data_IF_361416000707
#
_entry.id   IF_361416000707
#
_cell.length_a   1.000
_cell.length_b   1.000
_cell.length_c   1.000
_cell.angle_alpha   90.00
_cell.angle_beta   90.00
_cell.angle_gamma   90.00
#
_symmetry.space_group_name_H-M   'P 1'
#
loop_
_entity.id
_entity.type
_entity.pdbx_description
1 polymer ?
#
# COMPACT_ATOMS: atom_id res chain seq x y z
N UNK A 1 2.95 6.45 22.09
CA UNK A 1 3.46 5.14 21.34
C UNK A 1 2.71 4.14 20.61
N UNK A 2 2.87 3.71 19.64
CA UNK A 2 1.76 2.96 18.71
C UNK A 2 2.04 1.52 19.59
N UNK A 3 1.31 0.65 20.32
CA UNK A 3 1.04 -0.48 21.37
C UNK A 3 1.35 -1.67 19.99
N UNK A 4 2.17 -1.73 18.99
CA UNK A 4 1.72 -2.50 17.93
C UNK A 4 2.93 -3.82 18.00
N UNK A 5 3.67 -3.57 18.94
CA UNK A 5 4.84 -4.49 19.40
C UNK A 5 4.73 -5.12 20.79
N UNK A 6 3.52 -4.58 21.29
CA UNK A 6 3.30 -5.13 22.84
C UNK A 6 3.55 -6.58 22.87
N UNK A 7 2.94 -7.32 22.46
CA UNK A 7 2.54 -8.81 21.95
C UNK A 7 3.66 -9.18 22.00
N UNK A 8 5.29 -8.89 20.89
CA UNK A 8 6.38 -9.21 20.81
C UNK A 8 7.64 -9.68 21.67
N UNK A 9 8.26 -10.52 21.33
CA UNK A 9 9.17 -10.57 22.39
C UNK A 9 9.87 -9.29 22.75
N UNK A 10 10.61 -8.92 23.81
CA UNK A 10 11.27 -8.07 24.15
C UNK A 10 12.47 -8.13 23.40
N UNK A 11 12.62 -6.92 22.96
CA UNK A 11 13.95 -6.17 22.53
C UNK A 11 15.10 -5.43 23.18
N UNK A 12 16.27 -5.03 23.22
CA UNK A 12 16.65 -4.23 23.69
C UNK A 12 17.75 -3.78 22.71
N UNK A 13 18.15 -2.29 22.94
CA UNK A 13 19.43 -1.63 22.09
C UNK A 13 18.97 -1.36 20.45
N UNK A 14 19.82 -1.83 19.32
CA UNK A 14 19.60 -1.12 18.49
C UNK A 14 18.64 -2.28 17.74
N UNK A 15 18.30 -3.35 17.72
CA UNK A 15 17.23 -4.48 17.07
C UNK A 15 16.09 -3.77 17.27
N UNK A 16 16.02 -3.54 18.97
CA UNK A 16 14.46 -2.95 19.23
C UNK A 16 14.26 -1.62 18.45
N UNK A 17 14.92 -0.73 18.15
CA UNK A 17 15.03 0.54 17.71
C UNK A 17 14.53 0.24 15.87
N UNK A 18 15.62 -0.58 15.70
CA UNK A 18 15.23 -1.27 14.01
C UNK A 18 13.82 -1.58 14.25
N UNK A 19 13.03 -2.98 14.79
CA UNK A 19 11.93 -3.42 14.92
C UNK A 19 10.77 -1.73 15.38
N UNK A 20 11.00 -1.34 16.13
CA UNK A 20 9.91 -0.12 16.68
C UNK A 20 9.73 0.79 15.45
N UNK A 21 10.90 0.92 14.91
CA UNK A 21 10.93 2.02 13.27
C UNK A 21 10.09 1.42 12.40
N UNK A 22 9.65 -0.05 11.88
CA UNK A 22 9.46 -0.87 10.75
C UNK A 22 7.97 -0.65 11.26
N UNK A 23 7.61 -1.06 12.55
CA UNK A 23 6.05 -1.35 13.07
C UNK A 23 5.45 0.16 13.15
N UNK A 24 5.99 1.50 13.24
CA UNK A 24 5.74 2.73 13.28
C UNK A 24 5.09 3.16 11.49
N UNK A 25 3.81 3.33 12.09
CA UNK A 25 2.63 3.51 10.47
C UNK A 25 3.17 4.87 9.93
N UNK A 26 3.02 6.22 10.86
CA UNK A 26 3.41 7.07 10.53
C UNK A 26 4.38 7.68 10.15
N UNK A 27 5.70 6.91 10.33
CA UNK A 27 7.13 7.13 9.62
C UNK A 27 6.69 6.08 8.15
N UNK A 28 6.31 5.21 7.87
CA UNK A 28 6.05 4.33 6.65
C UNK A 28 4.92 5.42 5.63
N UNK A 29 3.80 6.08 6.22
CA UNK A 29 3.41 6.74 5.66
C UNK A 29 4.15 8.04 5.62
N UNK A 30 4.70 8.52 6.24
CA UNK A 30 5.68 9.84 5.77
C UNK A 30 6.83 10.26 4.74
N UNK A 31 7.42 8.68 4.77
CA UNK A 31 8.78 8.20 4.20
C UNK A 31 8.23 8.11 2.28
N UNK A 32 6.75 7.52 2.48
CA UNK A 32 6.64 7.27 1.60
C UNK A 32 6.17 8.23 0.77
N UNK A 33 5.48 9.22 1.52
CA UNK A 33 5.26 10.57 0.63
C UNK A 33 5.84 11.52 0.35
N UNK A 34 7.36 11.44 1.07
CA UNK A 34 8.65 11.65 0.66
C UNK A 34 9.13 11.30 -0.91
N UNK A 35 9.08 10.22 -0.47
CA UNK A 35 9.94 9.27 -1.81
C UNK A 35 9.17 9.54 -2.92
N UNK A 36 7.70 9.58 -2.91
CA UNK A 36 7.07 9.84 -4.07
C UNK A 36 7.50 11.42 -4.27
N UNK A 37 7.61 12.49 -3.54
CA UNK A 37 7.58 13.75 -4.03
C UNK A 37 9.29 13.43 -4.79
N UNK A 38 9.90 13.31 -3.88
CA UNK A 38 11.96 12.81 -4.07
C UNK A 38 12.12 12.78 -5.99
N UNK A 39 11.34 11.35 -5.95
CA UNK A 39 10.88 10.99 -7.21
C UNK A 39 10.82 11.37 -8.10
N UNK A 40 9.38 11.94 -8.18
CA UNK A 40 8.76 13.42 -9.19
C UNK A 40 9.75 14.53 -9.25
N UNK A 41 10.37 14.96 -8.07
CA UNK A 41 10.89 16.08 -8.27
C UNK A 41 12.46 16.52 -9.11
N UNK A 42 13.18 15.11 -8.77
CA UNK A 42 14.75 14.40 -9.62
C UNK A 42 14.29 13.96 -10.31
N UNK A 43 13.49 13.34 -11.20
CA UNK A 43 13.23 13.27 -12.65
C UNK A 43 13.56 13.98 -13.15
N UNK A 44 14.72 13.97 -14.35
CA UNK A 44 15.10 14.33 -15.73
C UNK A 44 14.13 14.04 -16.83
N UNK A 45 13.53 14.59 -17.60
CA UNK A 45 13.21 15.18 -18.48
C UNK A 45 13.50 14.93 -19.83
N UNK A 46 14.88 14.95 -20.03
CA UNK A 46 16.11 14.80 -20.66
C UNK A 46 16.17 13.08 -21.03
N UNK A 47 15.59 12.10 -19.62
CA UNK A 47 16.42 10.66 -19.31
C UNK A 47 15.38 9.66 -20.26
N UNK A 48 14.02 10.14 -20.53
CA UNK A 48 13.12 9.38 -20.66
C UNK A 48 12.66 8.94 -22.14
N UNK A 49 12.54 7.71 -22.42
CA UNK A 49 11.85 6.76 -23.43
C UNK A 49 10.48 6.81 -23.20
N UNK A 50 9.74 7.39 -24.44
CA UNK A 50 7.98 8.28 -24.50
C UNK A 50 7.52 6.51 -23.82
N UNK A 51 7.84 5.17 -24.27
CA UNK A 51 7.26 4.39 -23.76
C UNK A 51 7.38 4.07 -22.52
N UNK A 52 8.70 4.36 -21.82
CA UNK A 52 9.23 3.98 -20.35
C UNK A 52 8.16 4.86 -19.66
N UNK A 53 7.71 5.86 -20.14
CA UNK A 53 7.02 7.08 -18.90
C UNK A 53 5.82 6.50 -18.96
N UNK A 54 5.40 6.22 -20.56
CA UNK A 54 3.69 5.87 -20.58
C UNK A 54 3.34 4.66 -19.77
N UNK A 55 3.98 3.45 -19.29
CA UNK A 55 4.22 2.69 -18.69
C UNK A 55 3.97 2.60 -17.29
N UNK A 56 4.94 3.38 -17.37
CA UNK A 56 5.11 3.70 -15.47
C UNK A 56 3.82 4.36 -15.23
N UNK A 57 3.02 5.67 -15.72
CA UNK A 57 1.73 6.23 -16.01
C UNK A 57 0.60 5.35 -15.50
N UNK A 58 1.12 4.43 -16.20
CA UNK A 58 -0.33 2.89 -16.40
C UNK A 58 -0.01 2.43 -15.13
N UNK A 59 0.87 1.85 -14.44
CA UNK A 59 1.56 1.50 -13.22
C UNK A 59 0.72 2.36 -12.05
N UNK A 60 1.27 3.50 -12.06
CA UNK A 60 0.86 4.25 -10.88
C UNK A 60 -0.83 4.71 -11.14
N UNK A 61 -1.09 4.81 -12.57
CA UNK A 61 -2.63 5.26 -12.35
C UNK A 61 -3.48 4.08 -12.14
N UNK A 62 -3.24 2.62 -12.46
CA UNK A 62 -3.36 1.28 -12.04
C UNK A 62 -3.15 0.81 -10.27
N UNK A 63 -2.13 1.25 -9.91
CA UNK A 63 -2.12 1.53 -8.11
C UNK A 63 -3.23 2.76 -7.64
N UNK A 64 -3.01 3.83 -8.39
CA UNK A 64 -4.28 4.76 -7.50
C UNK A 64 -5.81 3.64 -7.87
N UNK A 65 -5.98 3.24 -8.79
CA UNK A 65 -7.78 2.56 -8.82
C UNK A 65 -7.47 1.86 -8.17
N UNK A 66 -6.70 0.71 -7.88
CA UNK A 66 -6.83 -0.21 -6.80
C UNK A 66 -6.91 0.44 -5.59
N UNK A 67 -6.35 1.55 -4.97
CA UNK A 67 -6.38 2.18 -3.75
C UNK A 67 -7.70 2.55 -3.52
N UNK A 68 -8.29 3.95 -5.03
CA UNK A 68 -9.66 4.18 -4.31
C UNK A 68 -10.84 3.02 -4.22
N UNK A 69 -10.15 1.92 -5.17
CA UNK A 69 -11.42 0.77 -5.08
C UNK A 69 -11.31 -0.07 -3.82
N UNK A 70 -10.34 -0.17 -2.67
CA UNK A 70 -9.96 -0.61 -1.83
C UNK A 70 -10.41 0.06 -0.64
N UNK A 71 -10.29 1.81 -0.90
CA UNK A 71 -10.66 2.70 0.59
C UNK A 71 -12.32 2.75 0.55
N UNK A 72 -13.03 2.10 -0.95
CA UNK A 72 -14.48 2.08 -0.23
C UNK A 72 -15.13 1.19 0.56
N UNK A 73 -13.92 -0.74 0.34
CA UNK A 73 -15.03 -1.23 1.26
C UNK A 73 -14.53 -1.20 2.39
N UNK A 74 -13.15 -0.70 3.07
CA UNK A 74 -12.80 -1.15 4.15
C UNK A 74 -12.90 0.04 5.40
N UNK A 75 -13.53 -0.74 6.63
CA UNK A 75 -13.58 -0.01 7.84
C UNK A 75 -12.24 -0.35 9.09
N UNK A 76 -11.31 0.58 9.01
CA UNK A 76 -10.04 -0.55 9.43
C UNK A 76 -10.90 -0.74 11.12
N UNK A 77 -10.45 -1.63 11.39
CA UNK A 77 -10.96 -2.24 12.82
C UNK A 77 -12.20 -2.56 13.47
N UNK A 78 -13.33 -2.17 12.20
CA UNK A 78 -14.32 -2.51 12.72
C UNK A 78 -15.16 -3.56 11.94
N UNK A 79 -14.90 -4.19 11.08
CA UNK A 79 -15.01 -4.83 10.00
C UNK A 79 -13.86 -5.83 9.21
N UNK A 80 -13.95 -7.23 9.01
CA UNK A 80 -13.40 -7.57 7.93
C UNK A 80 -14.07 -7.85 6.86
N UNK A 81 -13.06 -6.93 5.88
CA UNK A 81 -13.34 -6.73 4.22
C UNK A 81 -12.80 -8.26 3.65
N UNK A 82 -13.68 -8.99 2.92
CA UNK A 82 -13.26 -10.08 2.34
C UNK A 82 -13.97 -9.64 1.28
N UNK A 83 -14.49 -8.59 0.09
CA UNK A 83 -15.22 -8.53 -0.52
C UNK A 83 -14.77 -7.56 -1.78
N UNK A 84 -14.90 -7.22 -2.89
CA UNK A 84 -14.38 -6.54 -3.71
C UNK A 84 -12.79 -6.67 -3.91
N UNK A 85 -11.92 -6.14 -4.04
CA UNK A 85 -10.53 -6.15 -4.14
C UNK A 85 -9.72 -6.74 -2.61
N UNK A 86 -10.91 -7.00 -1.58
CA UNK A 86 -9.94 -8.00 -0.53
C UNK A 86 -10.36 -9.60 -0.69
N UNK A 87 -11.33 -9.69 -1.97
CA UNK A 87 -11.44 -11.15 -2.58
C UNK A 87 -9.93 -11.69 -3.08
N UNK A 88 -8.97 -10.82 -3.80
CA UNK A 88 -8.22 -10.71 -4.89
C UNK A 88 -7.12 -10.95 -4.03
N UNK A 89 -6.65 -10.01 -2.85
CA UNK A 89 -5.48 -9.66 -2.13
C UNK A 89 -5.62 -9.36 -0.86
N UNK A 90 -4.94 -9.68 0.17
CA UNK A 90 -5.18 -9.49 1.63
C UNK A 90 -4.79 -7.71 2.11
N UNK A 91 -4.15 -7.32 1.02
CA UNK A 91 -3.51 -5.71 1.61
C UNK A 91 -3.68 -5.07 0.19
N UNK A 92 -4.65 -4.97 -0.40
CA UNK A 92 -4.93 -3.90 -1.94
C UNK A 92 -4.54 -2.67 -1.74
N UNK A 93 -4.58 -2.13 -0.79
CA UNK A 93 -4.40 -0.84 -0.71
C UNK A 93 -2.20 -0.57 -0.39
N UNK A 94 -1.66 -1.66 0.39
CA UNK A 94 -0.52 -2.25 0.00
C UNK A 94 0.10 -2.71 -1.31
N UNK A 95 -0.67 -2.93 -2.19
CA UNK A 95 -0.27 -3.50 -3.71
C UNK A 95 -0.51 -2.24 -4.50
N UNK A 96 -1.74 -1.37 -4.52
CA UNK A 96 -1.24 -0.36 -4.75
C UNK A 96 -0.48 0.74 -4.50
N UNK A 97 0.17 1.31 -3.40
CA UNK A 97 0.87 1.72 -2.93
C UNK A 97 2.06 1.16 -3.34
N UNK A 98 2.70 0.03 -3.38
CA UNK A 98 3.92 -0.61 -4.44
C UNK A 98 3.59 -0.44 -5.54
N UNK A 99 2.76 -0.67 -6.26
CA UNK A 99 2.33 0.02 -7.96
C UNK A 99 2.71 1.49 -7.61
N UNK A 100 2.23 2.33 -7.19
CA UNK A 100 2.88 4.37 -6.91
C UNK A 100 4.15 4.35 -7.05
N UNK A 101 4.56 3.83 -6.50
CA UNK A 101 6.61 4.04 -5.93
C UNK A 101 6.94 3.33 -6.90
N UNK A 102 6.50 2.17 -7.07
CA UNK A 102 7.46 1.08 -8.45
C UNK A 102 7.16 2.32 -9.59
N UNK A 103 6.39 2.27 -9.95
CA UNK A 103 5.89 3.27 -11.17
C UNK A 103 6.67 5.08 -11.00
N UNK A 104 6.58 5.28 -9.95
CA UNK A 104 7.23 6.90 -9.68
C UNK A 104 9.29 6.70 -10.08
N UNK A 105 9.45 5.47 -9.62
CA UNK A 105 11.12 5.38 -9.50
C UNK A 105 11.23 4.68 -11.22
N UNK A 106 10.56 4.36 -11.90
CA UNK A 106 10.06 4.04 -13.51
C UNK A 106 10.44 5.25 -13.63
N UNK A 107 9.55 6.18 -13.82
CA UNK A 107 9.24 7.62 -14.30
C UNK A 107 10.59 8.23 -13.94
N UNK A 108 11.38 8.08 -12.46
CA UNK A 108 12.15 9.10 -12.18
C UNK A 108 13.54 8.33 -13.24
N UNK A 109 13.42 7.02 -13.63
CA UNK A 109 14.63 6.58 -14.49
C UNK A 109 15.77 6.24 -14.14
N UNK A 110 16.36 6.65 -12.97
CA UNK A 110 17.44 6.36 -11.92
C UNK A 110 17.56 4.64 -11.61
N UNK A 111 18.41 4.39 -11.21
CA UNK A 111 18.63 3.23 -10.25
C UNK A 111 18.38 3.04 -9.47
N UNK A 112 19.12 4.27 -8.63
CA UNK A 112 19.44 4.57 -7.33
C UNK A 112 17.46 4.76 -6.51
N UNK A 113 16.30 5.37 -7.31
CA UNK A 113 15.00 5.14 -7.33
C UNK A 113 15.00 3.75 -6.94
N UNK A 114 15.23 3.02 -7.88
CA UNK A 114 14.47 1.05 -7.70
C UNK A 114 14.89 1.23 -6.71
N UNK A 115 16.48 0.92 -6.16
CA UNK A 115 16.94 0.52 -5.06
C UNK A 115 16.39 0.89 -3.63
N UNK A 116 16.16 2.53 -3.93
CA UNK A 116 15.24 2.82 -2.32
C UNK A 116 13.97 2.42 -2.38
N UNK A 117 13.38 2.00 -3.49
CA UNK A 117 11.53 1.78 -3.26
C UNK A 117 11.98 0.33 -2.62
N UNK A 118 12.71 -0.63 -3.56
CA UNK A 118 12.48 -1.78 -3.27
C UNK A 118 12.83 -1.54 -1.43
N UNK A 119 14.04 -1.17 -1.09
CA UNK A 119 14.50 -1.20 0.29
C UNK A 119 13.19 -0.78 1.12
N UNK A 120 12.96 0.21 0.58
CA UNK A 120 11.68 0.84 1.43
C UNK A 120 10.52 -0.32 2.05
N UNK A 121 10.33 -1.21 0.58
CA UNK A 121 9.19 -2.45 0.53
C UNK A 121 9.47 -3.36 2.05
N UNK A 122 11.17 -3.97 1.68
CA UNK A 122 11.52 -5.06 2.61
C UNK A 122 11.67 -4.16 3.61
N UNK A 123 11.97 -3.02 4.35
CA UNK A 123 12.27 -2.69 5.46
C UNK A 123 10.92 -2.35 5.80
N UNK A 124 9.99 -1.78 5.66
CA UNK A 124 8.75 -1.60 5.98
C UNK A 124 6.70 -2.57 6.03
N UNK A 125 6.89 -3.01 4.83
CA UNK A 125 5.85 -3.85 4.31
C UNK A 125 5.64 -4.91 5.04
N UNK A 126 6.60 -6.05 5.11
CA UNK A 126 6.70 -7.06 6.28
C UNK A 126 6.00 -6.85 7.40
N UNK A 127 6.84 -6.11 8.08
CA UNK A 127 5.98 -6.18 9.37
C UNK A 127 4.65 -5.14 9.98
N UNK A 128 4.50 -4.39 8.60
CA UNK A 128 2.93 -3.82 8.73
C UNK A 128 2.07 -4.91 8.26
N UNK A 129 2.16 -5.85 7.28
CA UNK A 129 1.66 -7.13 6.96
C UNK A 129 1.74 -7.78 8.24
N UNK A 130 2.22 -8.50 8.93
CA UNK A 130 2.21 -9.26 10.20
C UNK A 130 1.31 -8.58 11.43
N UNK A 131 1.76 -7.15 11.49
CA UNK A 131 0.74 -6.76 12.46
C UNK A 131 -0.75 -6.46 11.84
N UNK A 132 -1.01 -6.04 10.84
CA UNK A 132 -2.31 -6.24 10.34
C UNK A 132 -2.95 -7.74 10.49
N UNK A 133 -2.21 -8.46 9.99
CA UNK A 133 -2.92 -9.92 10.31
C UNK A 133 -2.79 -10.39 11.60
N UNK A 134 -2.42 -10.36 12.55
CA UNK A 134 -2.35 -10.27 13.62
C UNK A 134 -3.32 -9.47 14.36
N UNK A 135 -3.89 -8.48 14.25
CA UNK A 135 -4.32 -7.63 14.37
C UNK A 135 -5.91 -7.91 14.26
N UNK A 136 -6.03 -8.32 13.08
CA UNK A 136 -7.48 -8.82 12.12
C UNK A 136 -7.46 -10.25 12.55
N UNK A 137 -6.70 -11.49 12.91
CA UNK A 137 -6.98 -12.31 13.46
C UNK A 137 -7.52 -12.28 14.45
N UNK A 138 -7.08 -11.38 15.55
CA UNK A 138 -7.03 -11.25 17.01
C UNK A 138 -8.62 -10.94 16.91
N UNK A 139 -9.01 -9.84 16.15
CA UNK A 139 -10.49 -9.38 16.05
C UNK A 139 -11.53 -10.14 15.71
N UNK A 140 -11.19 -11.30 14.35
CA UNK A 140 -11.91 -11.84 13.89
C UNK A 140 -11.40 -13.68 13.18
N UNK A 141 -11.06 -14.04 14.46
CA UNK A 141 -10.45 -15.26 14.22
C UNK A 141 -10.87 -16.54 13.60
N UNK A 142 -12.49 -16.68 13.70
CA UNK A 142 -12.83 -17.60 12.62
C UNK A 142 -13.11 -17.70 10.92
N UNK A 143 -13.19 -16.33 10.71
CA UNK A 143 -13.63 -15.45 9.37
C UNK A 143 -12.57 -15.39 9.26
N UNK A 144 -11.65 -14.74 9.45
CA UNK A 144 -9.93 -14.56 8.93
C UNK A 144 -9.21 -15.79 8.14
N UNK A 145 -9.31 -16.66 9.33
CA UNK A 145 -8.88 -17.85 8.75
C UNK A 145 -9.45 -18.60 7.56
N UNK A 146 -10.36 -18.49 7.33
CA UNK A 146 -10.97 -18.90 6.53
C UNK A 146 -10.78 -18.21 5.17
N UNK A 147 -10.40 -16.64 4.79
CA UNK A 147 -10.33 -16.10 4.75
C UNK A 147 -9.13 -15.82 3.80
N UNK A 148 -7.84 -16.21 4.81
CA UNK A 148 -6.86 -15.80 4.73
C UNK A 148 -5.73 -16.96 3.94
N UNK A 149 -6.61 -18.46 4.16
CA UNK A 149 -6.24 -19.26 3.66
C UNK A 149 -6.14 -19.86 2.36
N UNK A 150 -7.19 -18.47 1.63
CA UNK A 150 -7.55 -18.19 -0.37
C UNK A 150 -7.05 -17.38 -0.43
N UNK A 151 -6.82 -16.23 0.10
CA UNK A 151 -6.28 -14.97 -0.14
C UNK A 151 -5.23 -14.63 0.04
N UNK A 152 -4.14 -14.25 -0.74
CA UNK A 152 -2.55 -14.29 -0.95
C UNK A 152 -2.48 -12.84 0.17
N UNK A 153 -1.44 -12.25 0.79
CA UNK A 153 -1.19 -11.48 1.51
C UNK A 153 -0.94 -10.14 0.30
N UNK A 154 0.11 -10.19 -0.77
CA UNK A 154 0.23 -9.16 -1.79
C UNK A 154 0.18 -9.25 -3.34
N UNK A 155 0.34 -10.91 -3.31
CA UNK A 155 -0.18 -11.61 -5.02
C UNK A 155 -1.44 -10.92 -5.20
N UNK A 156 -1.98 -11.47 -6.32
CA UNK A 156 -3.57 -10.97 -7.14
C UNK A 156 -3.56 -13.02 -7.09
N UNK A 157 -4.87 -13.24 -6.15
CA UNK A 157 -5.67 -14.85 -6.79
C UNK A 157 -6.74 -14.45 -7.36
N UNK A 158 -6.82 -15.33 -8.94
CA UNK A 158 -7.98 -15.40 -9.77
C UNK A 158 -8.89 -16.61 -9.72
N UNK A 159 -8.28 -17.12 -8.29
CA UNK A 159 -9.32 -18.49 -8.33
C UNK A 159 -10.91 -18.26 -8.19
N UNK A 160 -10.91 -16.74 -7.87
CA UNK A 160 -12.49 -17.01 -8.36
C UNK A 160 -12.64 -15.41 -8.93
N UNK A 161 -13.34 -15.53 -9.56
CA UNK A 161 -13.19 -14.15 -10.43
C UNK A 161 -15.63 -13.73 -9.79
N UNK A 162 -14.81 -12.95 -9.27
CA UNK A 162 -16.04 -11.99 -8.38
C UNK A 162 -16.52 -10.91 -9.52
N UNK A 163 -17.91 -10.63 -9.65
CA UNK A 163 -17.92 -9.47 -10.63
C UNK A 163 -17.59 -8.25 -9.76
N UNK A 164 -16.82 -7.03 -10.36
CA UNK A 164 -16.79 -5.77 -10.08
C UNK A 164 -17.92 -5.35 -8.55
N UNK A 165 -17.95 -5.72 -7.84
CA UNK A 165 -18.66 -5.25 -6.04
C UNK A 165 -18.55 -3.72 -6.55
N UNK A 166 -19.37 -2.86 -7.28
CA UNK A 166 -19.50 -1.42 -6.81
C UNK A 166 -20.81 -1.41 -6.20
N UNK A 167 -21.93 -1.78 -5.90
CA UNK A 167 -23.38 -1.40 -4.99
C UNK A 167 -22.41 -1.12 -3.86
N UNK A 168 -21.62 -2.11 -3.09
CA UNK A 168 -21.24 -2.39 -1.97
C UNK A 168 -20.16 -1.31 -1.00
N UNK A 169 -19.24 -0.59 -2.31
CA UNK A 169 -18.93 0.62 -2.09
C UNK A 169 -18.74 1.55 -1.86
N UNK A 170 -18.04 1.92 -0.31
CA UNK A 170 -18.43 3.83 0.17
C UNK A 170 -17.97 4.71 -0.35
N UNK A 171 -18.36 5.33 -0.71
CA UNK A 171 -17.78 6.79 -0.43
C UNK A 171 -17.56 7.09 1.20
N UNK A 172 -18.42 7.28 1.80
CA UNK A 172 -18.11 7.68 3.23
C UNK A 172 -16.98 6.86 3.82
N UNK A 173 -16.67 5.91 3.51
CA UNK A 173 -15.62 4.99 3.72
C UNK A 173 -14.13 5.83 2.76
N UNK A 174 -14.53 5.78 1.86
CA UNK A 174 -13.07 6.39 0.80
C UNK A 174 -12.73 7.60 1.50
N UNK A 175 -13.76 8.68 1.56
CA UNK A 175 -13.84 9.89 1.73
C UNK A 175 -13.46 10.47 3.13
N UNK A 176 -14.13 9.82 4.35
CA UNK A 176 -13.76 10.57 5.46
C UNK A 176 -13.11 9.51 6.47
N UNK A 177 -13.07 8.28 6.22
CA UNK A 177 -12.64 7.73 7.10
C UNK A 177 -10.92 7.11 6.78
N UNK A 178 -11.02 6.87 5.05
CA UNK A 178 -9.36 6.22 4.78
C UNK A 178 -8.74 7.73 3.89
N UNK A 179 -9.35 8.88 3.64
CA UNK A 179 -8.92 9.89 3.43
C UNK A 179 -7.69 9.53 2.03
N UNK A 180 -8.55 8.98 1.43
CA UNK A 180 -7.96 8.27 0.16
C UNK A 180 -7.96 9.31 -1.16
N UNK A 181 -8.69 9.71 -1.40
CA UNK A 181 -8.77 11.20 -2.38
C UNK A 181 -8.10 11.77 -2.16
N UNK A 182 -7.32 12.09 -0.64
CA UNK A 182 -6.23 13.07 -0.56
C UNK A 182 -4.58 12.49 -1.40
N UNK A 183 -4.53 11.37 -0.75
CA UNK A 183 -3.74 10.54 -1.63
C UNK A 183 -3.77 10.50 -3.27
N UNK A 184 -4.37 10.42 -3.65
CA UNK A 184 -5.03 10.40 -5.42
C UNK A 184 -5.08 11.64 -5.71
N UNK A 185 -5.10 12.86 -5.61
CA UNK A 185 -4.77 14.22 -6.14
C UNK A 185 -3.59 14.00 -6.14
N UNK A 186 -2.84 14.35 -4.56
CA UNK A 186 -1.16 14.30 -4.43
C UNK A 186 -0.60 13.77 -5.49
N UNK A 187 -0.89 12.39 -5.55
CA UNK A 187 -0.08 11.64 -7.00
C UNK A 187 -0.25 11.83 -8.19
N UNK A 188 -1.47 12.78 -8.32
CA UNK A 188 -2.21 13.06 -9.56
C UNK A 188 -1.57 14.69 -10.44
N UNK A 189 -1.40 15.65 -8.93
CA UNK A 189 -0.08 16.85 -9.24
C UNK A 189 1.35 16.12 -9.95
N UNK A 190 1.68 14.97 -9.09
CA UNK A 190 3.11 14.91 -9.32
C UNK A 190 2.98 14.21 -11.49
N UNK A 191 2.25 13.21 -11.36
CA UNK A 191 1.63 12.82 -12.85
C UNK A 191 1.57 14.07 -13.70
N UNK A 192 1.00 15.24 -13.81
CA UNK A 192 0.59 16.02 -14.11
C UNK A 192 1.82 17.14 -14.39
N UNK A 193 2.76 17.17 -13.56
CA UNK A 193 4.20 17.72 -13.53
C UNK A 193 5.30 16.97 -14.27
N UNK A 194 5.34 15.92 -14.84
CA UNK A 194 6.15 15.40 -15.19
C UNK A 194 5.80 15.14 -16.49
#
# INVERSE_FOLDING_TARGET
>A
MTHRTEELKKLSGIPHLIRELRYHEFSRQSIGIILVSLFGFTTDSNTHIALQSQLAQIIIILGLIIRMYASGFVLKNKELSTTGPYAYVRHPLYTGNILVLCGMAIINGQIWAGLIALSFFCFYYPAAIEYEDRKLKALFPETWEKWANKTPALTITFKKIHSLELENWSWKKSLIHNYEPVIFIYVLIWLIIL
#
